data_IF_049301654834
#
_entry.id   IF_049301654834
#
_cell.length_a   1.000
_cell.length_b   1.000
_cell.length_c   1.000
_cell.angle_alpha   90.00
_cell.angle_beta   90.00
_cell.angle_gamma   90.00
#
_symmetry.space_group_name_H-M   'P 1'
#
loop_
_entity.id
_entity.type
_entity.pdbx_description
1 polymer ?
#
# COMPACT_ATOMS: atom_id res chain seq x y z
N UNK A 1 9.29 -10.50 -7.73
CA UNK A 1 10.00 -9.47 -7.67
C UNK A 1 11.23 -10.37 -6.59
N UNK A 2 12.50 -9.93 -6.52
CA UNK A 2 13.41 -10.89 -5.74
C UNK A 2 13.58 -9.40 -4.87
N UNK A 3 13.60 -9.94 -3.15
CA UNK A 3 13.76 -9.20 -2.49
C UNK A 3 14.90 -9.11 -1.45
N UNK A 4 15.85 -7.65 -1.31
CA UNK A 4 16.73 -7.80 -0.62
C UNK A 4 16.41 -9.08 0.65
N UNK A 5 17.42 -9.78 1.47
CA UNK A 5 17.27 -10.92 2.29
C UNK A 5 16.70 -9.92 3.68
N UNK A 6 16.92 -8.87 3.81
CA UNK A 6 16.81 -8.39 4.80
C UNK A 6 15.51 -7.46 4.52
N UNK A 7 14.82 -7.38 3.92
CA UNK A 7 13.58 -7.04 3.56
C UNK A 7 12.31 -7.93 3.25
N UNK A 8 10.91 -7.61 3.86
CA UNK A 8 10.00 -8.32 3.44
C UNK A 8 9.36 -7.04 2.95
N UNK A 9 8.05 -7.88 2.18
CA UNK A 9 6.86 -6.85 1.85
C UNK A 9 5.70 -6.68 2.75
N UNK A 10 5.11 -5.38 3.21
CA UNK A 10 4.68 -4.58 4.21
C UNK A 10 3.16 -4.68 3.81
N UNK A 11 2.61 -3.53 2.64
CA UNK A 11 1.62 -4.14 1.73
C UNK A 11 1.56 -3.87 0.15
N UNK A 12 1.06 -4.31 -0.18
CA UNK A 12 0.87 -4.45 -2.37
C UNK A 12 -0.93 -3.53 -1.99
N UNK A 13 -0.69 -2.41 -2.88
CA UNK A 13 -1.51 -2.05 -3.21
C UNK A 13 -2.28 -2.21 -4.75
N UNK A 14 -3.41 -3.14 -5.40
CA UNK A 14 -3.58 -2.93 -6.84
C UNK A 14 -3.62 -1.82 -6.92
N UNK A 15 -3.28 -1.50 -8.45
CA UNK A 15 -3.63 -0.24 -9.12
C UNK A 15 -3.91 -0.25 -10.42
N UNK A 16 -3.74 -1.59 -11.13
CA UNK A 16 -4.60 -1.76 -12.25
C UNK A 16 -4.14 -3.38 -12.80
N UNK A 17 -5.07 -4.03 -13.49
CA UNK A 17 -5.01 -5.23 -14.34
C UNK A 17 -5.18 -4.81 -15.66
N UNK A 18 -4.45 -5.83 -16.46
CA UNK A 18 -4.31 -5.87 -17.96
C UNK A 18 -4.73 -7.40 -17.90
N UNK A 19 -5.98 -7.40 -19.18
CA UNK A 19 -6.77 -9.00 -19.22
C UNK A 19 -6.18 -8.92 -20.82
N UNK A 20 -5.53 -9.64 -21.33
CA UNK A 20 -5.23 -10.21 -22.66
C UNK A 20 -4.29 -9.15 -23.63
N UNK A 21 -3.60 -8.29 -22.74
CA UNK A 21 -3.34 -7.04 -23.29
C UNK A 21 -4.24 -5.81 -23.11
N UNK A 22 -5.04 -5.67 -22.70
CA UNK A 22 -5.96 -4.47 -22.43
C UNK A 22 -6.21 -4.41 -21.26
N UNK A 23 -5.31 -2.83 -20.97
CA UNK A 23 -4.91 -2.46 -19.28
C UNK A 23 -6.12 -1.67 -18.74
N UNK A 24 -6.40 -1.12 -17.71
CA UNK A 24 -7.40 -0.29 -17.53
C UNK A 24 -8.70 -1.12 -16.72
N UNK A 25 -8.42 -2.46 -16.45
CA UNK A 25 -9.17 -3.72 -15.59
C UNK A 25 -8.98 -3.10 -14.25
N UNK A 26 -9.81 -2.53 -13.62
CA UNK A 26 -10.03 -2.57 -12.17
C UNK A 26 -10.41 -3.87 -11.18
N UNK A 27 -11.51 -4.48 -11.55
CA UNK A 27 -12.04 -6.26 -11.37
C UNK A 27 -12.34 -6.84 -12.73
N UNK A 28 -10.95 -7.89 -12.20
CA UNK A 28 -11.26 -8.77 -13.71
C UNK A 28 -12.15 -10.10 -13.66
N UNK A 29 -12.58 -10.64 -12.13
CA UNK A 29 -13.25 -11.22 -11.65
C UNK A 29 -14.37 -11.56 -12.35
N UNK A 30 -14.33 -12.56 -13.40
CA UNK A 30 -15.66 -13.12 -13.92
C UNK A 30 -14.95 -12.96 -15.33
N UNK A 31 -14.02 -12.63 -15.93
CA UNK A 31 -13.30 -12.52 -17.08
C UNK A 31 -12.26 -13.87 -17.38
N UNK A 32 -12.71 -14.28 -18.69
CA UNK A 32 -11.75 -15.04 -19.43
C UNK A 32 -10.34 -14.13 -20.05
N UNK A 33 -9.40 -15.27 -19.36
CA UNK A 33 -8.65 -14.56 -19.71
C UNK A 33 -7.53 -15.59 -20.51
N UNK A 34 -6.55 -15.55 -21.26
CA UNK A 34 -5.05 -16.47 -21.28
C UNK A 34 -3.59 -15.57 -20.68
N UNK A 35 -3.32 -14.65 -20.34
CA UNK A 35 -2.59 -13.80 -19.34
C UNK A 35 -3.71 -12.60 -19.12
N UNK A 36 -3.25 -12.94 -17.61
CA UNK A 36 -3.32 -11.92 -16.41
C UNK A 36 -2.11 -10.82 -15.86
N UNK A 37 -1.96 -9.29 -15.98
CA UNK A 37 -0.95 -8.96 -15.91
C UNK A 37 -1.76 -8.16 -14.44
N UNK A 38 -0.37 -7.24 -13.32
CA UNK A 38 -1.27 -7.00 -12.13
C UNK A 38 -0.23 -5.54 -12.09
N UNK A 39 -0.16 -4.39 -12.06
CA UNK A 39 0.55 -3.73 -11.59
C UNK A 39 0.01 -3.15 -10.33
N UNK A 40 1.24 -3.25 -9.21
CA UNK A 40 1.35 -3.04 -7.89
C UNK A 40 2.21 -1.82 -7.67
N UNK A 41 1.73 -1.23 -6.35
CA UNK A 41 2.40 -0.45 -5.64
C UNK A 41 2.79 -1.41 -4.18
N UNK A 42 3.99 -2.10 -4.27
CA UNK A 42 4.46 -2.59 -3.44
C UNK A 42 5.32 -1.99 -2.14
N UNK A 43 5.25 -1.59 -0.97
CA UNK A 43 6.34 -1.08 -0.29
C UNK A 43 6.53 -2.14 0.70
N UNK A 44 7.87 -1.89 1.00
CA UNK A 44 8.38 -2.95 1.36
C UNK A 44 9.65 -2.12 2.72
N UNK A 45 9.62 -3.25 3.81
CA UNK A 45 10.56 -2.35 5.09
C UNK A 45 11.52 -4.00 5.40
N UNK A 46 12.25 -3.04 6.08
CA UNK A 46 13.21 -4.27 6.87
C UNK A 46 12.59 -4.89 7.91
N UNK A 47 12.70 -6.46 7.74
CA UNK A 47 12.27 -7.31 8.16
C UNK A 47 12.46 -7.25 9.84
N UNK A 48 13.10 -6.82 10.26
CA UNK A 48 13.80 -6.65 11.97
C UNK A 48 13.04 -5.90 12.39
N UNK A 49 13.05 -4.37 11.31
CA UNK A 49 11.91 -3.49 12.07
C UNK A 49 10.62 -3.97 12.32
N UNK A 50 9.68 -4.61 11.65
CA UNK A 50 8.63 -4.82 11.32
C UNK A 50 8.76 -6.02 12.42
N UNK A 51 9.31 -6.67 13.04
CA UNK A 51 9.21 -8.27 13.61
C UNK A 51 9.67 -7.18 15.31
N UNK A 52 10.35 -6.13 15.22
CA UNK A 52 10.56 -5.74 16.38
C UNK A 52 9.11 -5.09 17.18
N UNK A 53 8.52 -4.29 16.05
CA UNK A 53 7.27 -3.98 16.56
C UNK A 53 6.19 -4.78 16.55
N UNK A 54 6.45 -5.81 16.06
CA UNK A 54 4.94 -7.13 16.59
C UNK A 54 4.95 -7.13 17.41
N UNK A 55 6.45 -7.63 18.31
CA UNK A 55 7.06 -8.02 19.71
C UNK A 55 6.62 -7.20 20.60
N UNK A 56 6.34 -5.90 20.87
CA UNK A 56 6.08 -5.28 21.54
C UNK A 56 4.89 -5.00 21.84
N UNK A 57 4.13 -5.41 20.57
CA UNK A 57 2.69 -5.53 21.03
C UNK A 57 2.18 -6.71 21.87
N UNK A 58 3.03 -7.99 21.51
CA UNK A 58 2.37 -8.93 22.10
C UNK A 58 3.49 -8.95 23.49
N UNK A 59 4.36 -8.51 23.74
CA UNK A 59 4.86 -8.10 25.01
C UNK A 59 3.86 -7.68 25.38
N UNK A 60 3.35 -6.62 25.40
CA UNK A 60 2.20 -5.55 26.02
C UNK A 60 1.16 -6.28 26.39
N UNK A 61 0.78 -7.92 25.74
CA UNK A 61 -0.22 -8.45 25.83
C UNK A 61 -1.67 -8.49 24.56
N UNK A 62 -1.31 -7.87 23.46
CA UNK A 62 -1.50 -7.31 22.20
C UNK A 62 -1.50 -8.40 21.31
N UNK A 63 -2.58 -8.82 20.70
CA UNK A 63 -1.98 -9.95 19.61
C UNK A 63 -2.53 -8.80 18.49
N UNK A 64 -1.37 -8.66 17.38
CA UNK A 64 -1.49 -8.27 15.95
C UNK A 64 -2.44 -9.10 14.99
N UNK A 65 -3.09 -8.41 14.73
CA UNK A 65 -3.97 -9.31 13.64
C UNK A 65 -3.82 -8.77 12.00
N UNK A 66 -3.25 -7.75 11.71
CA UNK A 66 -3.00 -6.95 10.21
C UNK A 66 -2.01 -6.17 10.59
N UNK A 67 -0.88 -5.96 9.80
CA UNK A 67 -0.06 -4.50 9.74
C UNK A 67 -0.55 -3.55 8.22
N UNK A 68 -0.95 -2.00 8.88
CA UNK A 68 -1.12 -1.35 7.54
C UNK A 68 -0.44 -0.21 7.59
N UNK A 69 -0.30 0.11 6.12
CA UNK A 69 1.04 1.53 6.17
C UNK A 69 0.19 2.41 6.54
N UNK A 70 0.53 3.17 6.93
CA UNK A 70 0.37 4.41 7.95
C UNK A 70 -0.46 5.35 6.79
N UNK A 71 0.39 5.75 5.26
CA UNK A 71 -0.23 6.80 4.73
C UNK A 71 -1.93 6.08 4.08
N UNK A 72 -2.13 4.54 3.91
CA UNK A 72 -3.14 3.99 3.77
C UNK A 72 -4.48 4.59 4.88
N UNK A 73 -3.88 4.02 5.87
CA UNK A 73 -4.76 4.23 7.29
C UNK A 73 -4.94 5.97 7.50
N UNK A 74 -4.76 6.59 7.08
CA UNK A 74 -4.77 8.13 7.37
C UNK A 74 -5.28 8.66 6.43
N UNK A 75 -5.39 8.52 4.94
CA UNK A 75 -5.97 8.25 3.84
C UNK A 75 -7.37 7.85 3.82
N UNK A 76 -7.75 6.95 4.52
CA UNK A 76 -9.20 6.32 4.70
C UNK A 76 -9.72 7.42 5.58
N UNK A 77 -9.06 8.02 7.03
CA UNK A 77 -9.45 8.86 7.80
C UNK A 77 -9.77 10.52 7.10
N UNK A 78 -9.30 10.82 6.52
CA UNK A 78 -9.34 12.29 5.74
C UNK A 78 -9.48 12.39 4.67
N UNK A 79 -8.46 11.35 3.63
CA UNK A 79 -9.34 11.71 1.68
C UNK A 79 -10.52 10.79 1.73
N UNK A 80 -11.38 11.84 1.09
CA UNK A 80 -12.88 11.66 0.21
C UNK A 80 -12.42 10.43 -1.33
N UNK A 81 -13.75 9.60 -1.68
CA UNK A 81 -13.15 9.04 -2.53
C UNK A 81 -13.27 10.11 -3.66
N UNK A 82 -13.71 11.33 -3.89
CA UNK A 82 -13.66 12.10 -5.13
C UNK A 82 -12.58 12.48 -5.27
N UNK A 83 -11.88 12.95 -3.84
CA UNK A 83 -10.54 13.45 -4.32
C UNK A 83 -9.22 12.26 -4.27
N UNK A 84 -9.74 11.05 -4.13
CA UNK A 84 -8.71 10.25 -4.17
C UNK A 84 -9.09 9.92 -6.09
N UNK A 85 -10.36 10.42 -6.79
CA UNK A 85 -10.42 9.67 -8.45
C UNK A 85 -9.93 11.14 -8.89
N UNK A 86 -9.91 12.18 -8.13
CA UNK A 86 -9.31 13.52 -9.04
C UNK A 86 -8.00 13.31 -8.80
N UNK A 87 -7.17 13.21 -7.89
CA UNK A 87 -6.13 12.89 -7.63
C UNK A 87 -5.47 13.84 -6.62
N UNK A 88 -4.79 13.42 -4.94
CA UNK A 88 -4.92 14.30 -4.06
C UNK A 88 -3.23 13.60 -3.59
N UNK A 89 -2.22 14.74 -2.67
CA UNK A 89 -1.03 14.77 -1.93
C UNK A 89 -2.21 14.73 -0.48
N UNK A 90 -1.65 13.25 0.18
CA UNK A 90 -1.58 13.75 1.66
C UNK A 90 -0.13 13.44 2.07
N UNK A 91 -0.26 14.16 3.04
CA UNK A 91 1.05 14.79 3.86
C UNK A 91 0.93 14.52 5.16
N UNK A 92 1.49 13.57 5.86
CA UNK A 92 1.21 13.73 7.31
C UNK A 92 2.01 13.77 7.49
N UNK A 93 2.42 14.91 9.15
CA UNK A 93 3.48 15.78 9.17
C UNK A 93 3.54 15.26 11.16
N UNK A 94 4.81 14.26 11.15
CA UNK A 94 4.52 13.41 12.75
C UNK A 94 5.80 14.29 13.30
N UNK A 95 6.34 13.63 14.47
CA UNK A 95 7.24 14.50 15.70
C UNK A 95 8.60 14.24 14.99
N UNK A 96 8.65 13.21 13.69
CA UNK A 96 9.93 12.77 13.54
C UNK A 96 10.34 12.09 12.25
N UNK A 97 9.07 12.44 11.33
CA UNK A 97 8.95 11.84 9.83
C UNK A 97 7.80 12.87 9.27
N UNK A 98 8.10 12.98 8.24
CA UNK A 98 6.52 13.58 7.64
C UNK A 98 6.60 12.27 6.34
N UNK A 99 5.27 11.89 5.98
CA UNK A 99 4.70 10.79 5.25
C UNK A 99 3.91 11.33 4.31
N UNK A 100 4.32 10.64 3.00
CA UNK A 100 3.67 11.30 1.43
C UNK A 100 2.77 10.27 1.32
N UNK A 101 1.70 10.54 0.50
CA UNK A 101 1.23 9.52 -0.30
C UNK A 101 0.38 10.35 -0.93
N UNK A 102 0.51 9.87 -2.61
CA UNK A 102 -0.12 10.36 -3.77
C UNK A 102 -1.16 9.35 -4.25
N UNK A 103 -2.14 9.92 -4.60
CA UNK A 103 -3.36 9.04 -5.17
C UNK A 103 -3.54 9.61 -6.46
N UNK A 104 -3.48 8.55 -7.39
CA UNK A 104 -4.20 9.21 -9.01
C UNK A 104 -5.03 7.95 -9.72
N UNK A 105 -6.10 8.13 -10.15
CA UNK A 105 -7.17 7.40 -10.64
C UNK A 105 -7.63 6.12 -9.41
N UNK A 106 -8.14 6.88 -7.97
CA UNK A 106 -8.84 6.18 -7.45
C UNK A 106 -7.68 5.12 -6.45
N UNK A 107 -6.17 5.19 -6.63
CA UNK A 107 -5.40 4.55 -5.99
C UNK A 107 -3.72 4.86 -5.81
N UNK A 108 -3.62 4.61 -4.85
CA UNK A 108 -1.84 4.82 -5.04
C UNK A 108 -0.92 4.69 -6.01
N UNK A 109 -0.34 6.25 -6.14
CA UNK A 109 0.87 6.13 -7.14
C UNK A 109 1.80 5.85 -6.37
N UNK A 110 2.10 6.77 -5.48
CA UNK A 110 3.76 6.98 -4.57
C UNK A 110 3.35 7.36 -3.55
N UNK A 111 3.84 6.40 -2.79
CA UNK A 111 4.60 6.93 -1.20
C UNK A 111 5.61 6.88 -0.78
N UNK A 112 6.38 8.08 0.33
CA UNK A 112 7.53 8.16 0.71
C UNK A 112 7.60 8.53 2.18
N UNK A 113 8.28 8.73 3.23
CA UNK A 113 8.45 9.20 4.19
C UNK A 113 10.03 9.69 4.31
N UNK A 114 9.93 11.03 5.24
CA UNK A 114 11.66 11.72 5.51
C UNK A 114 11.59 12.08 6.47
#
# INVERSE_FOLDING_TARGET
MPLPQDREIIHEVVREFTVDGEAGVSRPIGMSARRLDVELHAVTGTASIVENMERCAIDAGVGVVRRVLEPIATAQAVVTDAERDLGVILIDIGGGTSDIAVFLDGSIAHTSAI
#
